data_IF_342644563241
#
_entry.id   IF_342644563241
#
_cell.length_a   1.000
_cell.length_b   1.000
_cell.length_c   1.000
_cell.angle_alpha   90.00
_cell.angle_beta   90.00
_cell.angle_gamma   90.00
#
_symmetry.space_group_name_H-M   'P 1'
#
loop_
_entity.id
_entity.type
_entity.pdbx_description
1 polymer ?
#
# COMPACT_ATOMS: atom_id res chain seq x y z
N UNK A 1 0.17 -15.88 -24.11
CA UNK A 1 1.21 -14.89 -22.80
C UNK A 1 1.65 -13.90 -23.60
N UNK A 2 0.82 -12.53 -23.99
CA UNK A 2 1.02 -11.52 -24.17
C UNK A 2 2.12 -10.99 -23.23
N UNK A 3 3.62 -10.43 -24.23
CA UNK A 3 5.07 -10.07 -23.57
C UNK A 3 4.58 -8.63 -23.02
N UNK A 4 4.63 -8.14 -21.76
CA UNK A 4 4.25 -6.41 -21.68
C UNK A 4 5.90 -5.84 -22.20
N UNK A 5 5.50 -5.02 -22.86
CA UNK A 5 6.40 -4.36 -23.90
C UNK A 5 6.97 -3.13 -22.89
N UNK A 6 8.52 -3.24 -23.28
CA UNK A 6 9.47 -2.29 -22.95
C UNK A 6 8.59 -1.02 -23.03
N UNK A 7 8.00 -0.31 -23.72
CA UNK A 7 7.18 0.38 -23.90
C UNK A 7 5.93 1.09 -22.98
N UNK A 8 5.18 -0.01 -22.13
CA UNK A 8 4.22 0.35 -21.62
C UNK A 8 4.66 0.15 -20.71
N UNK A 9 6.12 -0.45 -19.68
CA UNK A 9 6.70 -0.89 -18.26
C UNK A 9 7.21 1.12 -18.37
N UNK A 10 7.79 1.84 -19.35
CA UNK A 10 8.43 2.71 -19.29
C UNK A 10 6.99 3.83 -18.84
N UNK A 11 6.12 3.87 -19.76
CA UNK A 11 5.17 4.58 -19.78
C UNK A 11 4.59 4.63 -18.41
N UNK A 12 4.12 3.19 -17.65
CA UNK A 12 3.78 2.81 -16.46
C UNK A 12 4.78 3.42 -15.32
N UNK A 13 5.79 3.74 -15.46
CA UNK A 13 6.97 4.41 -14.75
C UNK A 13 7.01 5.52 -14.89
N UNK A 14 6.89 6.29 -15.89
CA UNK A 14 7.05 7.77 -15.63
C UNK A 14 5.28 8.25 -14.57
N UNK A 15 4.05 7.59 -14.92
CA UNK A 15 2.98 8.07 -14.43
C UNK A 15 2.88 7.50 -13.00
N UNK A 16 3.70 6.71 -12.30
CA UNK A 16 3.82 6.47 -11.03
C UNK A 16 5.07 7.65 -10.47
N UNK A 17 6.21 7.60 -11.19
CA UNK A 17 7.20 9.00 -10.55
C UNK A 17 5.99 10.40 -10.47
N UNK A 18 5.25 10.29 -11.13
CA UNK A 18 4.21 11.89 -10.79
C UNK A 18 3.81 11.66 -9.44
N UNK A 19 3.03 9.97 -9.31
CA UNK A 19 1.89 9.95 -8.19
C UNK A 19 2.74 9.43 -6.81
N UNK A 20 3.93 8.99 -6.81
CA UNK A 20 4.38 8.80 -5.57
C UNK A 20 5.27 9.76 -4.67
N UNK A 21 5.29 9.64 -3.48
CA UNK A 21 6.14 9.70 -2.17
C UNK A 21 7.01 9.24 -1.96
N UNK A 22 8.66 9.86 -1.93
CA UNK A 22 9.34 8.72 -1.36
C UNK A 22 9.61 9.08 -0.10
N UNK A 23 9.73 7.87 0.73
CA UNK A 23 9.30 8.15 2.12
C UNK A 23 10.52 7.63 2.83
N UNK A 24 11.25 8.04 4.03
CA UNK A 24 12.32 8.13 4.46
C UNK A 24 11.40 6.90 5.61
N UNK A 25 11.83 5.62 5.81
CA UNK A 25 11.65 5.08 6.92
C UNK A 25 12.45 4.55 8.45
N UNK A 26 11.23 5.22 9.14
CA UNK A 26 12.33 5.33 10.39
C UNK A 26 11.07 4.49 11.76
N UNK A 27 10.32 3.99 11.46
CA UNK A 27 9.43 3.27 12.36
C UNK A 27 9.42 1.99 11.87
N UNK A 28 9.64 0.77 13.43
CA UNK A 28 9.79 -0.33 12.54
C UNK A 28 9.08 -1.21 14.34
N UNK A 29 8.39 -1.87 13.29
CA UNK A 29 7.42 -3.38 13.65
C UNK A 29 7.41 -4.38 13.08
N UNK A 30 7.03 -5.36 14.27
CA UNK A 30 7.40 -6.92 13.78
C UNK A 30 5.57 -7.58 14.04
N UNK A 31 4.60 -6.95 14.07
CA UNK A 31 3.27 -7.08 14.48
C UNK A 31 2.76 -8.06 13.24
N UNK A 32 2.78 -7.90 12.24
CA UNK A 32 2.16 -8.79 10.69
C UNK A 32 3.06 -10.08 11.47
N UNK A 33 2.23 -11.22 11.08
CA UNK A 33 2.24 -12.38 11.34
C UNK A 33 3.18 -13.07 10.35
N UNK A 34 3.56 -12.52 9.37
CA UNK A 34 4.58 -12.79 8.21
C UNK A 34 5.32 -11.75 8.65
N UNK A 35 6.67 -11.99 8.97
CA UNK A 35 7.90 -11.39 9.24
C UNK A 35 8.09 -10.32 8.02
N UNK A 36 7.95 -10.87 6.88
CA UNK A 36 8.43 -10.22 5.60
C UNK A 36 7.39 -9.35 5.09
N UNK A 37 6.34 -9.20 6.10
CA UNK A 37 5.27 -8.26 5.31
C UNK A 37 5.18 -6.93 6.59
N UNK A 38 6.03 -7.08 7.52
CA UNK A 38 6.34 -5.55 8.27
C UNK A 38 7.05 -4.80 7.85
N UNK A 39 7.14 -4.74 6.60
CA UNK A 39 8.13 -3.29 5.79
C UNK A 39 6.58 -2.41 5.30
N UNK A 40 5.61 -2.88 4.96
CA UNK A 40 4.57 -2.49 4.92
C UNK A 40 3.91 -1.75 5.90
N UNK A 41 3.85 -2.25 7.01
CA UNK A 41 3.57 -1.39 8.64
C UNK A 41 4.16 -0.46 8.31
N UNK A 42 5.56 -0.49 8.37
CA UNK A 42 6.92 0.39 8.74
C UNK A 42 6.70 1.38 7.65
N UNK A 43 6.35 0.84 6.52
CA UNK A 43 6.57 2.07 5.63
C UNK A 43 4.76 3.01 5.85
N UNK A 44 4.00 2.65 5.86
CA UNK A 44 2.42 2.78 5.97
C UNK A 44 2.95 4.07 6.91
N UNK A 45 2.98 3.52 8.23
CA UNK A 45 3.32 4.64 9.66
C UNK A 45 4.25 5.81 9.34
N UNK A 46 5.35 5.62 8.70
CA UNK A 46 6.69 6.21 8.45
C UNK A 46 5.98 7.29 7.19
N UNK A 47 5.39 6.97 6.44
CA UNK A 47 4.44 8.07 5.37
C UNK A 47 3.66 7.98 5.97
N UNK A 48 2.65 8.44 6.92
CA UNK A 48 1.78 8.82 7.70
C UNK A 48 0.53 8.66 6.38
N UNK A 49 0.50 7.55 5.93
CA UNK A 49 -0.93 6.85 5.00
C UNK A 49 -1.69 7.16 5.35
N UNK A 50 -2.89 7.56 5.12
CA UNK A 50 -4.09 7.15 5.42
C UNK A 50 -4.70 5.70 5.39
N UNK A 51 -4.54 5.22 4.44
CA UNK A 51 -4.88 3.88 4.01
C UNK A 51 -3.66 2.83 3.57
N UNK A 52 -3.47 1.17 3.82
CA UNK A 52 -2.98 0.42 3.28
C UNK A 52 -3.86 -0.40 2.73
N UNK A 53 -3.76 -0.55 1.55
CA UNK A 53 -4.97 -1.75 0.78
C UNK A 53 -4.21 -2.60 -0.02
N UNK A 54 -4.39 -3.99 0.88
CA UNK A 54 -4.02 -5.40 0.97
C UNK A 54 -5.33 -5.96 0.57
N UNK A 55 -4.97 -7.40 0.01
CA UNK A 55 -5.90 -8.82 0.12
C UNK A 55 -5.18 -9.83 1.27
N UNK A 56 -4.04 -9.56 1.75
CA UNK A 56 -3.65 -10.34 2.89
C UNK A 56 -4.43 -10.53 4.39
N UNK A 57 -4.50 -11.65 4.70
CA UNK A 57 -5.72 -11.47 6.16
C UNK A 57 -4.26 -11.19 7.35
N UNK A 58 -3.04 -11.58 7.17
CA UNK A 58 -2.50 -11.07 8.37
C UNK A 58 -2.42 -9.56 8.69
N UNK A 59 -2.26 -8.80 7.32
CA UNK A 59 -2.31 -6.99 7.72
C UNK A 59 -3.50 -7.17 8.11
N UNK A 60 -4.27 -7.69 7.22
CA UNK A 60 -6.13 -7.24 7.31
C UNK A 60 -6.35 -7.10 8.82
N UNK A 61 -6.00 -8.35 9.82
CA UNK A 61 -6.39 -8.56 11.15
C UNK A 61 -6.21 -7.33 11.79
N UNK A 62 -5.19 -6.49 11.29
CA UNK A 62 -4.19 -5.40 11.98
C UNK A 62 -4.70 -3.94 12.11
N UNK A 63 -5.71 -4.11 11.58
CA UNK A 63 -6.77 -2.42 11.32
C UNK A 63 -7.52 -2.49 12.71
N UNK A 64 -7.28 -1.03 13.02
CA UNK A 64 -6.50 0.26 12.26
C UNK A 64 -5.32 -0.54 13.09
N UNK A 65 -4.09 -0.05 12.08
CA UNK A 65 -2.78 0.15 12.39
C UNK A 65 -2.00 1.84 13.25
N UNK A 66 -2.14 1.87 14.14
CA UNK A 66 -1.02 3.44 14.16
C UNK A 66 -2.03 4.75 13.54
N UNK A 67 -3.10 4.73 13.36
CA UNK A 67 -4.05 4.94 12.82
C UNK A 67 -3.98 5.01 10.92
N UNK A 68 -3.31 3.98 10.85
CA UNK A 68 -3.54 4.02 9.28
C UNK A 68 -4.49 2.99 8.96
N UNK A 69 -5.47 2.95 8.15
CA UNK A 69 -6.29 2.12 7.61
C UNK A 69 -6.35 0.71 7.36
N UNK A 70 -5.79 -0.47 7.36
CA UNK A 70 -5.61 -1.70 6.18
C UNK A 70 -6.94 -2.13 6.08
N UNK A 71 -7.40 -2.19 4.44
CA UNK A 71 -7.93 -2.03 4.23
C UNK A 71 -8.63 -3.31 2.68
N UNK A 72 -9.29 -4.06 2.87
CA UNK A 72 -9.40 -4.52 1.41
C UNK A 72 -9.32 -3.43 -0.32
N UNK A 73 -9.32 -4.33 -1.08
CA UNK A 73 -9.33 -3.43 -2.43
C UNK A 73 -10.68 -2.84 -2.58
N UNK A 74 -11.59 -4.00 -2.41
CA UNK A 74 -13.29 -4.01 -2.26
C UNK A 74 -13.53 -2.95 -1.46
N UNK A 75 -13.04 -3.14 -0.67
CA UNK A 75 -13.75 -1.72 0.57
C UNK A 75 -13.14 -0.09 0.19
N UNK A 76 -11.96 -0.35 -0.33
CA UNK A 76 -11.34 1.11 -0.83
C UNK A 76 -11.84 1.84 -2.09
N UNK A 77 -12.48 0.60 -2.67
CA UNK A 77 -13.14 1.38 -4.03
C UNK A 77 -14.64 1.77 -3.50
N UNK A 78 -15.43 1.39 -2.69
CA UNK A 78 -16.59 2.09 -1.97
C UNK A 78 -15.71 3.05 -1.42
N UNK A 79 -14.78 3.64 -0.96
CA UNK A 79 -14.07 5.05 -0.62
C UNK A 79 -14.28 6.00 -1.47
N UNK A 80 -13.57 5.61 -2.96
CA UNK A 80 -12.86 6.25 -3.58
C UNK A 80 -14.35 6.95 -4.43
N UNK A 81 -14.89 5.77 -4.83
CA UNK A 81 -16.40 6.42 -5.77
C UNK A 81 -17.57 7.18 -4.62
N UNK A 82 -17.65 6.77 -3.50
CA UNK A 82 -18.15 7.35 -2.85
C UNK A 82 -17.66 9.36 -2.50
N UNK A 83 -16.67 9.97 -2.82
CA UNK A 83 -16.28 10.72 -2.89
C UNK A 83 -16.10 11.15 -3.90
N UNK A 84 -16.22 10.80 -5.10
CA UNK A 84 -16.85 11.97 -6.37
C UNK A 84 -18.19 11.81 -6.29
#
# INVERSE_FOLDING_TARGET
MECVSSAAIEQLLALLYEKIAWVNVVDEFTDCRDKKDNFLLNLSVSGQANYLITGDADLLVLNPFHGVKIVSYQFFQNVILANE
#
